data_IF_459192186556
#
_entry.id   IF_459192186556
#
_cell.length_a   1.000
_cell.length_b   1.000
_cell.length_c   1.000
_cell.angle_alpha   90.00
_cell.angle_beta   90.00
_cell.angle_gamma   90.00
#
_symmetry.space_group_name_H-M   'P 1'
#
loop_
_entity.id
_entity.type
_entity.pdbx_description
1 polymer ?
#
# COMPACT_ATOMS: atom_id res chain seq x y z
N UNK A 1 11.49 -0.06 29.40
CA UNK A 1 11.04 -0.39 28.37
C UNK A 1 12.34 -0.03 27.50
N UNK A 2 12.66 -0.89 26.40
CA UNK A 2 13.05 -0.76 25.21
C UNK A 2 13.47 0.12 24.46
N UNK A 3 14.63 0.63 24.02
CA UNK A 3 14.74 1.73 22.70
C UNK A 3 13.80 1.84 21.80
N UNK A 4 13.49 0.36 21.51
CA UNK A 4 13.10 0.64 20.35
C UNK A 4 11.47 0.93 20.17
N UNK A 5 10.68 1.43 21.97
CA UNK A 5 9.59 2.03 21.91
C UNK A 5 9.36 3.39 21.43
N UNK A 6 10.74 4.05 21.19
CA UNK A 6 10.75 5.21 21.13
C UNK A 6 11.26 5.58 19.88
N UNK A 7 10.90 5.33 18.74
CA UNK A 7 11.20 5.73 17.44
C UNK A 7 9.62 5.76 16.67
N UNK A 8 9.67 7.19 16.44
CA UNK A 8 8.46 7.83 15.44
C UNK A 8 7.95 6.53 14.65
N UNK A 9 6.36 6.38 14.96
CA UNK A 9 6.24 5.50 13.92
C UNK A 9 5.55 5.88 12.49
N UNK A 10 6.54 4.98 11.46
CA UNK A 10 6.35 5.92 10.39
C UNK A 10 5.04 6.33 9.58
N UNK A 11 4.73 7.85 8.90
CA UNK A 11 3.15 7.95 9.60
C UNK A 11 2.06 7.34 7.87
N UNK A 12 1.23 7.48 8.25
CA UNK A 12 0.85 6.87 6.55
C UNK A 12 1.38 7.12 5.24
N UNK A 13 1.53 6.67 4.35
CA UNK A 13 1.85 7.08 3.25
C UNK A 13 3.80 7.51 2.41
N UNK A 14 3.86 7.78 4.31
CA UNK A 14 5.82 7.98 4.37
C UNK A 14 6.76 7.13 3.68
N UNK A 15 6.29 6.04 2.91
CA UNK A 15 6.96 4.49 2.29
C UNK A 15 6.81 4.99 0.76
N UNK A 16 5.70 5.25 0.54
CA UNK A 16 5.47 5.78 -0.82
C UNK A 16 6.03 6.62 -1.15
N UNK A 17 6.22 8.17 -0.25
CA UNK A 17 6.67 9.10 -0.49
C UNK A 17 8.28 9.44 -0.79
N UNK A 18 8.32 8.42 0.20
CA UNK A 18 10.52 7.99 0.11
C UNK A 18 10.31 7.21 -1.11
N UNK A 19 9.64 6.42 -1.85
CA UNK A 19 9.77 5.70 -3.32
C UNK A 19 9.93 6.95 -3.86
N UNK A 20 9.09 7.93 -4.09
CA UNK A 20 8.88 8.79 -5.23
C UNK A 20 10.44 10.03 -4.77
N UNK A 21 11.24 9.86 -3.75
CA UNK A 21 12.71 10.57 -3.71
C UNK A 21 13.80 10.19 -4.21
N UNK A 22 13.64 8.88 -4.51
CA UNK A 22 14.93 7.85 -4.46
C UNK A 22 15.24 8.09 -6.11
N UNK A 23 16.59 8.33 -6.31
CA UNK A 23 17.64 8.30 -7.62
C UNK A 23 17.79 7.06 -7.88
N UNK A 24 16.74 6.94 -9.34
CA UNK A 24 17.08 6.12 -9.58
C UNK A 24 18.11 5.71 -10.63
N UNK A 25 18.47 6.47 -11.58
CA UNK A 25 20.21 6.97 -11.87
C UNK A 25 21.19 5.85 -11.27
N UNK A 26 21.02 5.76 -9.96
CA UNK A 26 22.10 4.54 -9.44
C UNK A 26 21.53 3.16 -9.17
N UNK A 27 20.88 2.80 -10.07
CA UNK A 27 19.63 1.95 -10.14
C UNK A 27 20.18 0.73 -11.65
N UNK A 28 20.91 -0.26 -11.21
CA UNK A 28 20.95 -1.48 -12.76
C UNK A 28 19.39 -1.73 -12.77
N UNK A 29 19.88 -1.91 -14.25
CA UNK A 29 18.14 -1.90 -15.54
C UNK A 29 17.45 -3.35 -14.35
N UNK A 30 18.09 -4.66 -14.12
CA UNK A 30 17.44 -5.47 -13.46
C UNK A 30 17.03 -4.88 -12.21
N UNK A 31 17.70 -4.22 -11.33
CA UNK A 31 17.40 -3.62 -10.30
C UNK A 31 16.04 -3.01 -9.87
N UNK A 32 15.75 -1.84 -11.28
CA UNK A 32 14.71 -1.29 -12.32
C UNK A 32 13.25 -1.90 -12.37
N UNK A 33 13.97 -3.70 -12.99
CA UNK A 33 12.75 -4.22 -12.93
C UNK A 33 11.97 -4.96 -11.87
N UNK A 34 13.18 -5.39 -10.81
CA UNK A 34 12.85 -5.61 -9.65
C UNK A 34 11.38 -5.11 -8.47
N UNK A 35 12.20 -3.85 -8.61
CA UNK A 35 11.54 -2.39 -8.15
C UNK A 35 10.00 -2.83 -8.68
N UNK A 36 9.79 -1.85 -10.12
CA UNK A 36 8.65 -2.78 -10.71
C UNK A 36 7.90 -3.79 -10.15
N UNK A 37 7.94 -4.62 -10.53
CA UNK A 37 7.49 -6.06 -10.11
C UNK A 37 7.16 -6.41 -8.98
N UNK A 38 7.74 -5.83 -8.20
CA UNK A 38 7.60 -5.43 -6.08
C UNK A 38 6.16 -4.56 -6.45
N UNK A 39 6.15 -3.14 -6.90
CA UNK A 39 4.90 -2.12 -7.39
C UNK A 39 3.85 -2.74 -7.46
N UNK A 40 4.21 -3.43 -8.69
CA UNK A 40 2.94 -4.10 -9.05
C UNK A 40 2.28 -4.95 -8.08
N UNK A 41 2.59 -5.43 -7.85
CA UNK A 41 2.14 -6.55 -6.67
C UNK A 41 1.64 -5.87 -5.39
N UNK A 42 2.21 -4.88 -5.04
CA UNK A 42 1.58 -3.90 -3.96
C UNK A 42 -0.17 -3.44 -4.84
N UNK A 43 0.00 -2.68 -5.84
CA UNK A 43 -0.73 -2.35 -6.09
C UNK A 43 -2.09 -3.34 -6.83
N UNK A 44 -1.62 -4.73 -7.09
CA UNK A 44 -2.75 -5.40 -6.97
C UNK A 44 -3.27 -5.85 -5.34
N UNK A 45 -2.27 -6.06 -4.55
CA UNK A 45 -2.76 -5.80 -3.33
C UNK A 45 -3.81 -5.04 -2.70
N UNK A 46 -3.56 -3.75 -3.17
CA UNK A 46 -4.18 -2.36 -2.42
C UNK A 46 -5.86 -2.51 -3.34
N UNK A 47 -5.75 -2.95 -4.99
CA UNK A 47 -6.80 -3.45 -5.73
C UNK A 47 -7.55 -4.22 -4.87
N UNK A 48 -7.43 -5.02 -4.13
CA UNK A 48 -7.89 -6.31 -4.10
C UNK A 48 -8.57 -5.86 -2.37
N UNK A 49 -7.79 -5.08 -1.59
CA UNK A 49 -8.06 -4.78 -0.71
C UNK A 49 -9.55 -3.47 -0.82
N UNK A 50 -9.16 -2.92 -2.19
CA UNK A 50 -10.52 -1.89 -1.88
C UNK A 50 -11.39 -2.67 -2.51
N UNK A 51 -11.66 -3.72 -3.40
CA UNK A 51 -12.52 -4.38 -3.93
C UNK A 51 -13.37 -5.01 -2.98
N UNK A 52 -12.77 -5.76 -1.89
CA UNK A 52 -13.36 -6.27 -0.49
C UNK A 52 -14.00 -5.56 0.44
N UNK A 53 -13.69 -4.07 0.65
CA UNK A 53 -14.51 -3.13 1.39
C UNK A 53 -15.66 -2.40 0.48
N UNK A 54 -15.13 -2.78 -0.67
CA UNK A 54 -16.34 -1.91 -1.71
C UNK A 54 -17.90 -3.23 -1.61
N UNK A 55 -17.37 -4.67 -1.75
CA UNK A 55 -17.78 -5.46 -1.57
C UNK A 55 -18.86 -5.79 -0.12
N UNK A 56 -18.09 -5.10 1.07
CA UNK A 56 -18.53 -5.36 1.96
C UNK A 56 -19.82 -4.23 2.21
N UNK A 57 -19.47 -3.02 1.56
CA UNK A 57 -20.35 -2.05 1.65
C UNK A 57 -21.40 -2.31 0.76
N UNK A 58 -21.41 -2.88 -0.22
CA UNK A 58 -22.55 -3.34 -1.10
C UNK A 58 -23.31 -4.01 -0.57
N UNK A 59 -22.91 -4.82 0.02
CA UNK A 59 -23.53 -6.16 1.08
C UNK A 59 -24.36 -5.62 1.79
N UNK A 60 -23.48 -4.64 2.60
CA UNK A 60 -24.87 -3.65 3.59
C UNK A 60 -25.43 -2.85 3.32
N UNK A 61 -25.19 -2.21 2.39
CA UNK A 61 -26.48 -0.80 1.80
C UNK A 61 -27.34 -2.04 1.40
N UNK A 62 -27.29 -3.02 0.66
CA UNK A 62 -28.75 -3.89 0.16
C UNK A 62 -29.32 -4.76 1.79
N UNK A 63 -28.97 -4.87 2.60
CA UNK A 63 -29.13 -5.06 4.06
C UNK A 63 -30.07 -3.82 4.81
N UNK A 64 -29.43 -2.87 4.72
CA UNK A 64 -29.83 -1.61 5.09
C UNK A 64 -31.57 -1.27 4.79
N UNK A 65 -31.60 -1.38 3.05
CA UNK A 65 -32.56 -1.15 2.30
C UNK A 65 -34.10 -1.71 2.06
N UNK A 66 -34.17 -2.83 2.46
CA UNK A 66 -34.76 -3.74 2.74
C UNK A 66 -35.76 -3.52 4.03
N UNK A 67 -35.68 -2.26 4.59
CA UNK A 67 -36.69 -1.88 5.82
C UNK A 67 -37.45 -0.82 5.56
#
# INVERSE_FOLDING_TARGET
>A
MSFEDLEPRPRRGEAIAALGREDLDLYAVDELQERIAALEAEIARARAAIQGKSSQRSAADALFNFR
#
